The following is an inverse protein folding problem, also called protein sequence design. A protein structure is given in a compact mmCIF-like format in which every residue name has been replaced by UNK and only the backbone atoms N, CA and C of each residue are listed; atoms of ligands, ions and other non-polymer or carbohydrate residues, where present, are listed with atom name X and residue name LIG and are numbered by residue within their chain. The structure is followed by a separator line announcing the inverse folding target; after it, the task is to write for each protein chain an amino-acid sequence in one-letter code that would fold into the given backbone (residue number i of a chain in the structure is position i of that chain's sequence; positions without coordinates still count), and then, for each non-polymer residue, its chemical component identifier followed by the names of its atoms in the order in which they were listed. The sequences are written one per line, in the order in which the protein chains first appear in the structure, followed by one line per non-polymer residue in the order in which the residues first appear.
data_IF_421141609716
#
_entry.id   IF_421141609716
#
_cell.length_a   1.000
_cell.length_b   1.000
_cell.length_c   1.000
_cell.angle_alpha   90.00
_cell.angle_beta   90.00
_cell.angle_gamma   90.00
#
_symmetry.space_group_name_H-M   'P 1'
#
loop_
_entity.id
_entity.type
_entity.pdbx_description
1 polymer ?
#
# COMPACT_ATOMS: atom_id res chain seq x y z
N UNK A 1 22.31 -33.97 38.69
CA UNK A 1 20.58 -33.25 39.47
C UNK A 1 21.18 -31.36 39.49
N UNK A 2 20.58 -31.12 38.27
CA UNK A 2 20.49 -29.26 38.03
C UNK A 2 19.93 -29.05 39.70
N UNK A 3 20.17 -27.92 40.25
CA UNK A 3 18.96 -27.88 41.60
C UNK A 3 17.77 -27.02 40.73
N UNK A 4 16.94 -26.77 41.50
CA UNK A 4 15.67 -26.00 40.64
C UNK A 4 16.44 -24.65 41.05
N UNK A 5 17.19 -23.86 41.71
CA UNK A 5 18.00 -22.87 41.86
C UNK A 5 18.51 -22.36 40.30
N UNK A 6 19.58 -23.20 39.83
CA UNK A 6 20.11 -23.36 38.64
C UNK A 6 19.33 -23.26 37.89
N UNK A 7 18.09 -23.90 37.47
CA UNK A 7 16.97 -23.98 36.30
C UNK A 7 16.41 -22.33 36.60
N UNK A 8 16.25 -22.17 37.71
CA UNK A 8 15.86 -20.94 37.46
C UNK A 8 16.32 -19.53 37.47
N UNK A 9 17.93 -19.39 37.33
CA UNK A 9 18.93 -18.79 36.65
C UNK A 9 19.49 -18.71 35.28
N UNK A 10 18.97 -19.80 34.61
CA UNK A 10 18.71 -20.00 33.79
C UNK A 10 18.26 -19.84 32.89
N UNK A 11 16.46 -19.70 33.14
CA UNK A 11 15.12 -19.11 33.09
C UNK A 11 15.20 -17.65 32.75
N UNK A 12 15.65 -16.97 34.13
CA UNK A 12 15.89 -15.82 34.34
C UNK A 12 16.93 -15.14 33.35
N UNK A 13 17.63 -15.97 32.88
CA UNK A 13 18.82 -15.31 32.17
C UNK A 13 18.81 -14.79 30.82
N UNK A 14 17.64 -16.39 30.05
CA UNK A 14 17.24 -16.50 28.61
C UNK A 14 15.88 -15.45 28.80
N UNK A 15 15.25 -14.93 29.59
CA UNK A 15 14.09 -14.06 29.51
C UNK A 15 14.72 -12.57 29.04
N UNK A 16 15.97 -12.58 30.16
CA UNK A 16 16.88 -10.96 29.88
C UNK A 16 17.33 -10.88 28.46
N UNK A 17 17.78 -11.95 27.82
CA UNK A 17 18.14 -12.15 26.67
C UNK A 17 17.62 -11.90 25.51
N UNK A 18 16.39 -12.66 25.83
CA UNK A 18 15.02 -12.61 24.63
C UNK A 18 14.49 -11.03 24.67
N UNK A 19 14.68 -10.79 25.52
CA UNK A 19 13.90 -9.09 25.83
C UNK A 19 14.71 -8.20 25.44
N UNK A 20 16.22 -8.04 25.41
CA UNK A 20 17.01 -7.40 24.58
C UNK A 20 16.90 -7.59 23.71
N UNK A 21 16.86 -8.65 22.83
CA UNK A 21 16.83 -9.03 21.30
C UNK A 21 15.55 -7.82 20.58
N UNK A 22 13.81 -8.09 21.50
CA UNK A 22 13.04 -7.47 21.05
C UNK A 22 12.92 -6.01 21.53
N UNK A 23 13.86 -5.37 22.24
CA UNK A 23 14.12 -4.06 22.30
C UNK A 23 14.68 -3.62 21.08
N UNK A 24 16.24 -4.28 20.67
CA UNK A 24 17.09 -3.66 19.43
C UNK A 24 15.99 -4.04 18.23
N UNK A 25 15.09 -5.04 18.00
CA UNK A 25 14.32 -5.26 17.01
C UNK A 25 13.37 -3.67 16.74
N UNK A 26 12.99 -3.17 17.86
CA UNK A 26 11.45 -2.69 17.80
C UNK A 26 11.97 -0.85 18.26
N UNK A 27 13.12 -1.03 18.20
CA UNK A 27 13.89 0.13 18.53
C UNK A 27 14.36 0.79 17.26
N UNK A 28 14.32 0.13 15.66
CA UNK A 28 14.28 0.47 14.56
C UNK A 28 13.14 1.78 14.58
N UNK A 29 13.52 2.68 13.75
CA UNK A 29 12.60 4.21 13.11
C UNK A 29 11.28 2.97 12.49
N UNK A 30 10.22 2.05 12.97
CA UNK A 30 9.48 1.80 12.21
C UNK A 30 8.20 3.17 11.72
N UNK A 31 8.67 3.74 10.55
CA UNK A 31 7.58 4.09 9.78
C UNK A 31 6.25 3.99 9.83
N UNK A 32 5.47 5.03 9.17
CA UNK A 32 4.08 4.30 9.24
C UNK A 32 3.93 3.19 7.97
N UNK A 33 4.24 1.87 8.29
CA UNK A 33 4.33 0.70 7.15
C UNK A 33 2.52 0.01 7.20
N UNK A 34 1.57 0.65 7.14
CA UNK A 34 0.36 0.36 7.10
C UNK A 34 0.04 0.90 5.58
N UNK A 35 -1.14 0.15 5.11
CA UNK A 35 -1.77 0.18 3.87
C UNK A 35 -2.40 1.73 4.07
N UNK A 36 -2.56 2.36 3.04
CA UNK A 36 -3.49 3.68 3.25
C UNK A 36 -4.72 2.72 3.64
N UNK A 37 -5.61 3.83 4.50
CA UNK A 37 -7.23 3.84 5.11
C UNK A 37 -7.67 4.73 3.93
N UNK A 38 -8.97 3.97 3.38
CA UNK A 38 -10.08 4.14 2.94
C UNK A 38 -10.54 5.35 3.99
N UNK A 39 -11.14 4.99 4.94
CA UNK A 39 -12.27 5.60 6.27
C UNK A 39 -11.08 6.01 6.98
N UNK A 40 -11.22 7.25 7.71
CA UNK A 40 -10.69 7.57 9.02
C UNK A 40 -11.03 6.67 10.13
N UNK A 41 -9.90 6.46 11.42
CA UNK A 41 -10.20 5.89 12.16
C UNK A 41 -11.11 6.20 13.13
N UNK A 42 -12.42 5.72 13.19
CA UNK A 42 -13.01 6.57 14.30
C UNK A 42 -12.35 5.96 15.81
N UNK A 43 -13.09 7.28 16.81
CA UNK A 43 -13.07 7.38 18.35
C UNK A 43 -13.05 6.21 19.00
N UNK A 44 -13.74 5.47 18.45
CA UNK A 44 -14.34 4.07 19.35
C UNK A 44 -13.80 2.81 17.71
N UNK A 45 -13.02 1.65 18.31
CA UNK A 45 -12.66 0.73 17.81
C UNK A 45 -14.62 -0.03 17.42
N UNK A 46 -14.63 -0.19 16.28
CA UNK A 46 -15.44 -1.14 15.31
C UNK A 46 -14.77 -2.42 14.95
N UNK A 47 -14.81 -3.42 15.12
CA UNK A 47 -14.55 -4.76 14.90
C UNK A 47 -15.13 -5.60 13.88
N UNK A 48 -15.79 -4.38 13.09
CA UNK A 48 -16.27 -5.23 11.88
C UNK A 48 -16.01 -5.70 11.01
N UNK A 49 -15.64 -7.12 10.83
CA UNK A 49 -14.78 -7.58 9.98
C UNK A 49 -15.35 -8.70 8.68
N UNK A 50 -14.62 -8.19 7.79
CA UNK A 50 -15.17 -8.62 6.14
C UNK A 50 -14.19 -9.94 6.04
N UNK A 51 -14.50 -9.98 4.54
CA UNK A 51 -12.99 -11.51 4.18
C UNK A 51 -13.40 -11.48 2.62
N UNK A 52 -11.89 -11.53 2.21
CA UNK A 52 -11.90 -12.37 0.59
C UNK A 52 -10.87 -13.04 0.34
N UNK A 53 -10.91 -14.10 -0.75
CA UNK A 53 -10.09 -15.06 -1.08
C UNK A 53 -8.65 -14.53 -1.63
N UNK A 54 -8.32 -15.12 -1.26
CA UNK A 54 -6.81 -15.19 -1.69
C UNK A 54 -5.63 -16.63 -2.00
N UNK A 55 -6.45 -17.18 -2.97
CA UNK A 55 -6.43 -18.58 -3.28
C UNK A 55 -5.23 -18.59 -4.45
N UNK A 56 -3.57 -19.29 -4.45
CA UNK A 56 -2.89 -19.02 -5.35
C UNK A 56 -2.58 -20.66 -5.50
N UNK A 57 -3.49 -20.57 -7.32
CA UNK A 57 -3.69 -21.51 -7.95
C UNK A 57 -2.53 -21.74 -9.02
N UNK A 58 -2.69 -23.10 -9.82
CA UNK A 58 -1.95 -23.35 -11.13
C UNK A 58 -1.01 -23.11 -11.59
N UNK A 59 0.10 -22.51 -12.24
CA UNK A 59 1.89 -22.13 -12.69
C UNK A 59 2.21 -21.61 -11.07
N UNK A 60 1.78 -20.78 -10.71
CA UNK A 60 1.91 -19.93 -9.51
C UNK A 60 2.61 -20.57 -8.12
N UNK A 61 1.39 -21.53 -8.07
CA UNK A 61 1.04 -22.54 -6.89
C UNK A 61 2.52 -22.98 -7.38
N UNK A 62 2.72 -23.95 -8.54
CA UNK A 62 3.59 -25.14 -8.76
C UNK A 62 5.28 -24.19 -8.92
N UNK A 63 5.26 -22.85 -8.86
CA UNK A 63 6.48 -22.52 -8.64
C UNK A 63 6.86 -22.03 -7.41
N UNK A 64 5.72 -22.03 -6.50
CA UNK A 64 6.27 -21.77 -5.11
C UNK A 64 6.06 -23.31 -4.59
N UNK A 65 5.84 -24.04 -4.97
CA UNK A 65 6.10 -25.68 -4.46
C UNK A 65 7.52 -25.77 -4.86
N UNK A 66 7.87 -25.49 -6.20
CA UNK A 66 9.41 -26.16 -6.34
C UNK A 66 10.18 -25.36 -5.73
N UNK A 67 10.24 -24.02 -5.48
CA UNK A 67 11.49 -23.04 -4.99
C UNK A 67 11.07 -23.48 -3.40
N UNK A 68 9.81 -23.74 -2.65
CA UNK A 68 9.75 -24.48 -1.34
C UNK A 68 10.61 -25.55 -0.90
N UNK A 69 10.26 -26.26 -2.33
CA UNK A 69 10.10 -27.99 -1.89
C UNK A 69 9.28 -28.57 -0.89
N UNK A 70 9.43 -29.45 -0.53
CA UNK A 70 7.98 -29.53 1.12
C UNK A 70 8.28 -29.02 1.87
N UNK A 71 9.29 -27.79 2.03
CA UNK A 71 9.90 -27.28 3.33
C UNK A 71 8.46 -25.81 3.69
N UNK A 72 7.64 -26.06 4.62
CA UNK A 72 6.63 -25.45 5.01
C UNK A 72 7.33 -24.60 5.34
N UNK A 73 8.18 -23.92 6.06
CA UNK A 73 8.77 -23.01 6.55
C UNK A 73 9.40 -21.88 5.39
N UNK A 74 10.02 -22.78 4.31
CA UNK A 74 10.55 -21.89 3.08
C UNK A 74 9.18 -20.95 2.07
N UNK A 75 8.22 -21.97 2.47
CA UNK A 75 6.73 -21.40 1.67
C UNK A 75 6.55 -20.33 2.93
N UNK A 76 6.30 -20.03 3.57
CA UNK A 76 6.18 -19.12 4.87
C UNK A 76 7.02 -18.13 4.29
N UNK A 77 8.29 -18.18 4.56
CA UNK A 77 9.55 -17.34 4.63
C UNK A 77 9.26 -16.58 3.05
N UNK A 78 8.77 -17.24 1.93
CA UNK A 78 8.58 -16.29 0.49
C UNK A 78 7.30 -15.53 0.80
N UNK A 79 6.52 -16.33 1.46
CA UNK A 79 4.90 -15.62 1.48
C UNK A 79 5.22 -14.05 2.50
N UNK A 80 5.72 -14.19 3.25
CA UNK A 80 6.38 -12.82 4.12
C UNK A 80 7.31 -12.34 3.41
N UNK A 81 8.62 -12.66 2.70
CA UNK A 81 9.14 -11.85 2.06
C UNK A 81 8.30 -10.43 0.60
N UNK A 82 7.41 -11.39 -0.07
CA UNK A 82 6.68 -10.51 -1.15
C UNK A 82 5.20 -10.35 0.03
N UNK A 83 5.21 -10.04 1.02
CA UNK A 83 3.83 -9.24 1.13
C UNK A 83 4.86 -8.01 2.27
N UNK A 84 5.73 -8.13 2.51
CA UNK A 84 6.63 -7.01 3.02
C UNK A 84 6.91 -6.01 1.55
N UNK A 85 7.41 -6.50 0.81
CA UNK A 85 7.70 -6.18 -0.75
C UNK A 85 6.49 -5.42 -1.34
N UNK A 86 5.28 -6.06 -0.99
CA UNK A 86 4.00 -5.26 -1.33
C UNK A 86 3.54 -4.16 -0.80
N UNK A 87 3.87 -4.03 0.63
CA UNK A 87 3.47 -3.45 1.44
C UNK A 87 4.22 -2.21 1.38
N UNK A 88 6.13 -2.44 1.08
CA UNK A 88 6.72 -1.47 0.97
C UNK A 88 6.27 -0.43 -0.56
N UNK A 89 5.94 -1.23 -1.52
CA UNK A 89 5.73 -0.62 -3.08
C UNK A 89 4.46 0.32 -2.48
N UNK A 90 3.49 0.04 -2.10
CA UNK A 90 2.59 1.13 -1.29
C UNK A 90 2.45 2.70 -0.55
N UNK A 91 3.73 1.88 0.63
CA UNK A 91 4.08 2.71 1.17
C UNK A 91 4.91 4.10 1.34
N UNK A 92 6.04 3.32 0.65
CA UNK A 92 7.24 3.48 0.32
C UNK A 92 8.53 3.32 1.62
N UNK A 93 7.57 2.88 2.19
CA UNK A 93 8.01 2.63 4.37
C UNK A 93 9.34 1.27 3.83
N UNK A 94 10.55 2.10 4.08
CA UNK A 94 11.37 1.05 4.42
C UNK A 94 11.71 -0.08 4.97
N UNK A 95 11.53 0.55 6.30
CA UNK A 95 11.17 -0.68 7.44
C UNK A 95 9.39 -1.25 7.77
N UNK A 96 9.32 -2.54 7.31
CA UNK A 96 8.04 -3.25 7.23
C UNK A 96 7.37 -4.24 8.75
N UNK A 97 6.72 -3.96 9.36
CA UNK A 97 6.27 -4.58 10.89
C UNK A 97 5.13 -5.86 9.95
N UNK A 98 5.18 -7.21 10.20
CA UNK A 98 4.42 -8.15 9.99
C UNK A 98 4.40 -8.87 11.36
N UNK A 99 2.74 -9.08 11.86
CA UNK A 99 3.19 -9.93 12.97
C UNK A 99 2.49 -11.28 12.50
N UNK A 100 3.23 -12.50 13.40
CA UNK A 100 3.09 -13.97 12.94
C UNK A 100 2.90 -14.31 14.00
N UNK A 101 1.92 -15.49 14.07
CA UNK A 101 1.90 -16.39 15.63
C UNK A 101 2.98 -17.27 15.75
N UNK A 102 3.60 -17.90 16.73
CA UNK A 102 4.04 -18.85 17.53
C UNK A 102 4.04 -19.86 16.63
N UNK A 103 5.64 -20.88 16.27
CA UNK A 103 5.77 -22.15 15.35
C UNK A 103 5.23 -23.02 16.68
N UNK A 104 4.05 -24.14 16.20
CA UNK A 104 3.75 -25.01 17.14
C UNK A 104 2.51 -25.53 16.79
N UNK A 105 2.28 -26.97 17.62
CA UNK A 105 1.01 -27.09 17.39
C UNK A 105 -0.02 -26.77 18.56
N UNK A 106 -1.18 -25.74 18.57
CA UNK A 106 -2.40 -25.98 19.57
C UNK A 106 -2.46 -24.35 20.06
N UNK A 107 -2.66 -24.50 20.78
CA UNK A 107 -3.36 -22.66 21.22
C UNK A 107 -1.98 -22.07 21.65
N UNK A 108 -2.06 -20.87 20.70
CA UNK A 108 -0.95 -20.47 20.24
C UNK A 108 -1.56 -18.98 21.45
N UNK A 109 -1.06 -17.94 22.30
CA UNK A 109 -1.29 -17.05 23.17
C UNK A 109 -0.81 -15.67 22.46
N UNK A 110 0.18 -16.26 21.69
CA UNK A 110 1.34 -15.31 21.75
C UNK A 110 1.75 -14.87 19.85
N UNK A 111 1.92 -13.80 19.35
CA UNK A 111 2.30 -13.02 18.18
C UNK A 111 3.31 -12.08 18.04
N UNK A 112 4.04 -12.48 17.36
CA UNK A 112 5.87 -12.28 17.39
C UNK A 112 5.54 -11.11 16.19
N UNK A 113 6.19 -9.55 16.93
CA UNK A 113 6.52 -8.56 15.06
C UNK A 113 7.73 -8.89 14.69
N UNK A 114 7.28 -9.58 13.27
CA UNK A 114 8.98 -9.61 12.72
C UNK A 114 8.45 -8.24 11.71
N UNK A 115 10.16 -7.60 11.91
CA UNK A 115 10.76 -6.68 11.55
C UNK A 115 11.78 -6.93 10.21
N UNK A 116 11.60 -6.19 9.39
CA UNK A 116 12.20 -6.13 8.14
C UNK A 116 12.79 -4.99 7.48
N UNK A 117 14.09 -4.73 7.09
CA UNK A 117 14.44 -3.44 6.30
C UNK A 117 14.27 -3.73 5.21
N UNK A 118 13.37 -3.40 3.64
CA UNK A 118 13.37 -3.65 2.71
C UNK A 118 14.31 -2.41 2.09
N UNK A 119 15.50 -3.06 1.21
CA UNK A 119 16.39 -2.01 0.26
C UNK A 119 16.13 -2.20 -0.91
N UNK A 120 15.05 -1.29 -1.69
CA UNK A 120 15.36 -1.17 -2.90
C UNK A 120 16.27 -1.63 -4.15
N UNK A 121 17.61 -1.61 -3.61
CA UNK A 121 19.01 -2.17 -4.47
C UNK A 121 18.83 -3.21 -4.12
N UNK A 122 18.49 -4.15 -3.15
CA UNK A 122 18.04 -5.29 -2.93
C UNK A 122 18.22 -6.22 -4.12
N UNK A 123 18.55 -8.03 -4.48
CA UNK A 123 17.49 -8.94 -4.88
C UNK A 123 16.91 -9.13 -3.64
N UNK A 124 15.46 -9.90 -4.63
CA UNK A 124 14.31 -10.76 -3.77
C UNK A 124 14.86 -11.37 -3.09
N UNK A 125 16.02 -12.62 -3.51
CA UNK A 125 16.80 -13.19 -3.13
C UNK A 125 17.80 -12.81 -1.78
N UNK A 126 18.07 -11.99 -1.74
CA UNK A 126 19.58 -11.15 -0.70
C UNK A 126 18.02 -11.28 0.05
N UNK A 127 16.89 -10.25 -0.20
CA UNK A 127 15.85 -10.30 0.41
C UNK A 127 15.19 -11.40 1.50
N UNK A 128 15.19 -12.43 0.96
CA UNK A 128 13.97 -13.52 1.27
C UNK A 128 14.89 -14.03 2.75
N UNK A 129 16.30 -14.04 2.29
CA UNK A 129 17.40 -14.37 2.93
C UNK A 129 17.80 -13.68 4.75
N UNK A 130 17.52 -12.80 4.24
CA UNK A 130 17.30 -11.52 5.64
C UNK A 130 15.92 -12.08 6.04
N UNK A 131 14.99 -11.86 5.89
CA UNK A 131 13.40 -12.17 6.49
C UNK A 131 13.37 -14.02 6.61
N UNK A 132 14.54 -14.70 6.14
CA UNK A 132 14.72 -15.95 6.56
C UNK A 132 15.06 -16.10 8.03
N UNK A 133 16.13 -15.41 8.15
CA UNK A 133 17.06 -15.17 9.55
C UNK A 133 16.08 -14.35 10.11
N UNK A 134 15.55 -13.57 10.32
CA UNK A 134 14.65 -12.78 11.25
C UNK A 134 13.29 -13.58 11.51
N UNK A 135 13.26 -14.07 11.05
CA UNK A 135 11.79 -15.38 11.19
C UNK A 135 12.73 -16.45 12.02
N UNK A 136 13.64 -17.10 11.73
CA UNK A 136 14.63 -17.83 12.52
C UNK A 136 14.74 -17.38 13.98
N UNK A 137 15.04 -16.12 14.00
CA UNK A 137 15.63 -15.56 15.77
C UNK A 137 14.25 -15.55 15.66
N UNK A 138 13.37 -14.89 15.52
CA UNK A 138 12.08 -14.70 16.26
C UNK A 138 11.43 -16.04 16.94
N UNK A 139 11.45 -17.21 15.72
CA UNK A 139 10.76 -18.03 16.44
C UNK A 139 11.66 -18.43 17.63
N UNK A 140 13.39 -18.66 17.65
CA UNK A 140 13.81 -18.68 18.89
C UNK A 140 13.57 -18.42 20.20
N UNK A 141 12.62 -17.41 20.33
CA UNK A 141 12.60 -16.11 21.30
C UNK A 141 11.16 -15.99 21.41
N UNK A 142 10.08 -17.08 20.68
CA UNK A 142 8.91 -17.03 20.97
C UNK A 142 7.94 -17.08 22.31
N UNK A 143 8.81 -17.11 23.19
CA UNK A 143 8.35 -17.99 24.20
C UNK A 143 8.37 -16.54 25.32
N UNK A 144 8.76 -15.41 24.77
CA UNK A 144 8.93 -13.68 25.41
C UNK A 144 7.14 -13.33 25.08
N UNK A 145 6.92 -13.18 26.66
CA UNK A 145 5.26 -12.90 26.34
C UNK A 145 5.04 -11.45 25.38
N UNK A 146 4.29 -11.41 24.71
CA UNK A 146 4.15 -10.02 23.41
C UNK A 146 3.24 -9.27 24.60
N UNK A 147 2.38 -9.54 25.65
CA UNK A 147 1.84 -8.33 26.68
C UNK A 147 3.06 -7.87 28.05
N UNK A 148 4.18 -8.02 27.50
CA UNK A 148 5.58 -7.64 28.45
C UNK A 148 6.39 -6.92 27.54
N UNK A 149 5.89 -7.50 26.25
CA UNK A 149 6.68 -6.01 25.00
C UNK A 149 5.74 -5.12 25.05
N UNK A 150 4.54 -5.17 25.17
CA UNK A 150 3.75 -3.59 25.18
C UNK A 150 4.01 -3.46 26.26
N UNK A 151 4.22 -3.45 27.10
CA UNK A 151 4.44 -3.06 28.68
C UNK A 151 5.99 -1.84 28.34
N UNK A 152 6.93 -2.95 28.24
CA UNK A 152 7.99 -2.53 28.04
C UNK A 152 8.50 -0.96 27.37
N UNK A 153 7.79 -1.01 26.31
CA UNK A 153 7.64 0.27 25.38
C UNK A 153 7.03 0.75 25.44
N UNK A 154 6.32 0.84 26.74
CA UNK A 154 5.35 2.61 26.90
C UNK A 154 4.15 2.57 25.82
N UNK A 155 4.21 1.60 25.10
CA UNK A 155 3.12 1.80 23.46
C UNK A 155 2.07 2.28 24.19
N UNK A 156 1.84 3.37 24.07
CA UNK A 156 0.20 3.82 24.57
C UNK A 156 -1.17 2.75 23.80
N UNK A 157 -1.81 2.20 24.63
CA UNK A 157 -2.65 1.91 24.14
C UNK A 157 -3.37 3.11 23.16
N UNK A 158 -3.44 3.11 22.01
CA UNK A 158 -4.33 3.35 20.87
C UNK A 158 -5.83 2.69 21.07
N UNK A 159 -6.88 3.30 21.74
CA UNK A 159 -8.01 2.57 21.67
C UNK A 159 -8.76 1.96 20.29
N UNK A 160 -7.95 1.92 19.19
CA UNK A 160 -8.52 1.61 17.61
C UNK A 160 -7.41 1.33 16.81
N UNK A 161 -6.31 0.61 17.34
CA UNK A 161 -4.92 0.26 16.75
C UNK A 161 -4.20 -0.67 17.76
N UNK A 162 -4.15 -1.82 16.92
CA UNK A 162 -2.60 -2.78 17.20
C UNK A 162 -1.49 -2.39 17.43
N UNK A 163 -1.18 -2.35 18.58
CA UNK A 163 0.42 -1.05 18.94
C UNK A 163 1.45 -1.96 17.78
N UNK A 164 1.81 -2.85 18.01
CA UNK A 164 2.89 -3.09 16.80
C UNK A 164 2.67 -3.46 15.55
N UNK A 165 1.38 -3.53 15.43
CA UNK A 165 1.31 -4.11 13.81
C UNK A 165 -0.27 -3.97 13.25
N UNK A 166 -0.33 -3.63 12.23
CA UNK A 166 -1.84 -3.66 11.42
C UNK A 166 -1.99 -4.98 10.47
N UNK A 167 -1.25 -5.45 9.94
CA UNK A 167 -1.30 -6.61 9.36
C UNK A 167 -0.41 -8.21 9.64
N UNK A 168 -1.38 -9.14 10.18
CA UNK A 168 -0.79 -10.49 10.36
C UNK A 168 -0.86 -11.08 9.21
N UNK A 169 0.21 -12.54 8.78
CA UNK A 169 0.20 -13.39 8.03
C UNK A 169 0.55 -15.01 8.99
N UNK A 170 -0.19 -15.66 8.52
CA UNK A 170 -0.69 -16.94 9.19
C UNK A 170 -0.16 -18.20 8.09
N UNK A 171 0.36 -19.27 8.29
CA UNK A 171 0.05 -20.52 7.92
C UNK A 171 0.07 -21.43 8.81
N UNK A 172 -1.12 -22.40 8.05
CA UNK A 172 -1.96 -22.84 9.32
C UNK A 172 -1.00 -24.04 9.59
N UNK A 173 0.05 -24.75 8.66
CA UNK A 173 0.61 -26.01 8.52
C UNK A 173 2.03 -25.60 9.69
N UNK A 174 2.38 -24.75 10.12
CA UNK A 174 3.19 -24.60 10.97
C UNK A 174 3.18 -23.59 12.12
N UNK A 175 2.11 -23.18 11.83
CA UNK A 175 1.62 -21.97 13.17
C UNK A 175 0.31 -22.57 14.55
N UNK A 176 0.35 -21.67 15.60
CA UNK A 176 -0.41 -22.38 16.48
C UNK A 176 -1.92 -21.37 15.81
N UNK A 177 -2.83 -21.02 16.19
CA UNK A 177 -3.83 -20.58 16.11
C UNK A 177 -3.65 -18.67 16.40
N UNK A 178 -3.86 -18.19 15.98
CA UNK A 178 -3.69 -16.47 15.61
C UNK A 178 -4.67 -16.53 16.59
N UNK A 179 -4.52 -15.56 18.17
CA UNK A 179 -5.41 -15.18 19.23
C UNK A 179 -5.48 -13.83 18.16
N UNK A 180 -7.11 -13.46 19.19
CA UNK A 180 -8.01 -12.42 18.69
C UNK A 180 -7.06 -11.31 19.32
N UNK A 181 -6.48 -10.69 18.24
CA UNK A 181 -5.82 -9.30 18.41
C UNK A 181 -6.90 -8.43 17.39
N UNK A 182 -6.67 -7.06 17.22
CA UNK A 182 -7.14 -5.57 16.81
C UNK A 182 -6.38 -5.32 15.98
N UNK A 183 -5.78 -6.04 14.91
CA UNK A 183 -5.58 -5.83 14.10
C UNK A 183 -6.26 -5.81 12.34
N UNK A 184 -5.89 -4.69 11.75
CA UNK A 184 -6.40 -4.50 10.33
C UNK A 184 -6.83 -5.52 9.61
N UNK A 185 -6.15 -6.03 9.46
CA UNK A 185 -5.69 -6.98 8.21
C UNK A 185 -5.01 -8.26 8.71
N UNK A 186 -5.65 -9.62 8.67
CA UNK A 186 -5.26 -11.06 9.08
C UNK A 186 -5.41 -11.73 7.42
N UNK A 187 -3.98 -12.11 7.08
CA UNK A 187 -3.99 -13.14 5.95
C UNK A 187 -3.29 -14.58 6.28
N UNK A 188 -4.45 -15.37 6.08
CA UNK A 188 -4.30 -16.83 6.72
C UNK A 188 -4.08 -17.39 5.23
N UNK A 189 -3.11 -18.37 5.58
CA UNK A 189 -2.90 -19.53 4.39
C UNK A 189 -3.01 -20.60 4.68
N UNK A 190 -3.46 -21.84 4.03
CA UNK A 190 -3.87 -23.26 4.69
C UNK A 190 -3.37 -23.92 3.12
N UNK A 191 -2.41 -25.34 3.35
CA UNK A 191 -1.92 -25.90 1.90
C UNK A 191 -2.73 -26.79 1.75
N UNK A 192 -3.21 -26.96 0.46
CA UNK A 192 -3.90 -28.20 0.44
C UNK A 192 -2.92 -28.91 -1.00
N UNK A 193 -3.63 -29.79 -1.20
CA UNK A 193 -3.01 -31.11 -2.82
C UNK A 193 -2.66 -30.28 -3.44
N UNK A 194 -3.05 -29.26 -4.03
CA UNK A 194 -3.40 -28.80 -5.66
C UNK A 194 -2.86 -27.28 -5.40
N UNK A 195 -3.23 -26.60 -3.86
CA UNK A 195 -3.27 -24.93 -4.15
C UNK A 195 -2.70 -24.48 -2.83
N UNK A 196 -2.80 -23.45 -2.10
CA UNK A 196 -3.03 -22.70 -1.12
C UNK A 196 -3.69 -21.75 -1.40
N UNK A 197 -4.74 -21.87 -0.23
CA UNK A 197 -5.85 -21.54 0.05
C UNK A 197 -5.69 -20.24 1.20
N UNK A 198 -5.81 -19.10 0.67
CA UNK A 198 -5.67 -17.90 1.35
C UNK A 198 -7.18 -17.38 1.32
N UNK A 199 -7.51 -16.52 2.84
CA UNK A 199 -8.04 -15.44 3.12
C UNK A 199 -7.92 -13.89 3.62
N UNK A 200 -7.91 -13.16 3.42
CA UNK A 200 -7.59 -11.86 3.96
C UNK A 200 -8.63 -11.87 4.88
N UNK A 201 -8.76 -11.41 6.19
CA UNK A 201 -9.92 -10.86 6.72
C UNK A 201 -9.67 -9.54 6.95
N UNK A 202 -10.21 -8.47 6.74
CA UNK A 202 -10.33 -6.87 7.25
C UNK A 202 -10.89 -6.38 7.99
N UNK A 203 -10.77 -4.96 8.71
CA UNK A 203 -11.85 -4.72 9.23
C UNK A 203 -12.14 -3.57 7.85
N UNK A 204 -13.64 -3.77 7.28
CA UNK A 204 -14.91 -3.25 7.00
C UNK A 204 -14.98 -1.51 7.02
N UNK A 205 -14.28 -1.08 8.05
CA UNK A 205 -15.01 0.06 8.33
C UNK A 205 -13.10 1.04 8.30
N UNK A 206 -12.43 0.75 8.06
CA UNK A 206 -10.78 1.29 7.56
C UNK A 206 -11.07 0.72 5.78
N UNK A 207 -11.51 -0.03 5.39
CA UNK A 207 -10.73 -0.88 3.62
C UNK A 207 -12.09 -1.17 3.10
N UNK A 208 -12.26 -1.08 1.79
CA UNK A 208 -13.05 -1.40 0.90
C UNK A 208 -12.68 -3.14 0.40
N UNK A 209 -13.61 -3.89 0.20
CA UNK A 209 -13.89 -5.08 -0.47
C UNK A 209 -12.66 -4.44 -2.01
N UNK A 210 -12.88 -4.22 -2.66
CA UNK A 210 -12.63 -3.77 -4.06
C UNK A 210 -10.86 -3.70 -3.83
N UNK A 211 -11.13 -2.30 -2.44
CA UNK A 211 -9.21 -2.02 -2.34
C UNK A 211 -8.55 -3.20 -1.79
N UNK A 212 -8.95 -4.24 -1.12
CA UNK A 212 -8.37 -5.39 -0.73
C UNK A 212 -8.45 -6.54 -1.48
N UNK A 213 -8.92 -6.53 -2.30
CA UNK A 213 -9.25 -7.99 -3.97
C UNK A 213 -8.00 -7.22 -4.68
N UNK A 214 -7.87 -5.55 -5.28
CA UNK A 214 -6.76 -5.10 -5.66
C UNK A 214 -5.37 -5.58 -4.91
N UNK A 215 -5.47 -5.36 -3.35
CA UNK A 215 -3.81 -5.65 -2.87
C UNK A 215 -4.18 -7.20 -3.03
N UNK A 216 -5.13 -7.92 -2.76
CA UNK A 216 -4.71 -9.84 -2.92
C UNK A 216 -3.87 -9.54 -4.54
N UNK A 217 -4.38 -8.85 -5.61
CA UNK A 217 -4.03 -9.56 -7.22
C UNK A 217 -2.58 -8.88 -7.05
N UNK A 218 -2.33 -7.65 -6.43
CA UNK A 218 -0.57 -7.02 -6.50
C UNK A 218 0.33 -7.87 -5.72
N UNK A 219 -0.29 -8.60 -4.71
CA UNK A 219 0.25 -9.11 -3.79
C UNK A 219 1.04 -10.94 -4.28
N UNK A 220 0.06 -11.36 -5.39
CA UNK A 220 0.26 -12.39 -6.24
C UNK A 220 1.25 -12.05 -7.31
N UNK A 221 1.18 -10.53 -8.06
CA UNK A 221 1.64 -10.34 -8.88
C UNK A 221 3.28 -10.21 -8.09
N UNK A 222 3.70 -9.67 -7.08
CA UNK A 222 4.94 -9.40 -6.57
C UNK A 222 5.41 -11.38 -6.11
N UNK A 223 4.72 -11.84 -5.71
CA UNK A 223 5.15 -13.44 -5.78
C UNK A 223 5.58 -13.98 -7.18
N UNK A 224 4.60 -13.73 -8.20
CA UNK A 224 4.87 -14.26 -9.75
C UNK A 224 6.04 -13.37 -10.37
N UNK A 225 6.31 -12.25 -9.95
CA UNK A 225 7.94 -11.70 -10.16
C UNK A 225 9.05 -11.43 -9.56
N UNK A 226 8.88 -12.07 -8.15
CA UNK A 226 9.81 -12.55 -7.58
C UNK A 226 10.26 -13.80 -7.43
N UNK A 227 9.55 -14.56 -8.18
CA UNK A 227 9.74 -15.88 -8.28
C UNK A 227 9.89 -16.60 -9.49
N UNK A 228 9.97 -15.74 -10.59
CA UNK A 228 10.16 -15.38 -12.12
C UNK A 228 11.87 -15.47 -12.25
N UNK A 229 12.61 -14.49 -11.42
CA UNK A 229 13.59 -13.71 -11.36
C UNK A 229 13.86 -13.06 -9.96
N UNK A 230 14.29 -14.02 -8.69
CA UNK A 230 14.91 -13.81 -7.60
C UNK A 230 16.22 -13.10 -7.52
N UNK A 231 16.90 -12.74 -8.38
CA UNK A 231 18.08 -11.89 -8.30
C UNK A 231 17.84 -10.41 -8.82
N UNK A 232 16.20 -10.47 -9.67
CA UNK A 232 15.73 -9.20 -10.21
C UNK A 232 15.88 -8.10 -8.08
N UNK A 233 16.11 -7.09 -8.71
CA UNK A 233 16.09 -6.10 -7.75
C UNK A 233 14.42 -5.68 -7.32
N UNK A 234 14.56 -5.43 -6.04
CA UNK A 234 13.32 -5.17 -5.50
C UNK A 234 12.30 -3.79 -6.12
N UNK A 235 13.66 -3.10 -6.54
CA UNK A 235 12.90 -1.81 -7.04
C UNK A 235 12.16 -1.86 -8.78
N UNK A 236 12.85 -2.83 -9.15
CA UNK A 236 12.64 -3.04 -10.30
C UNK A 236 10.93 -4.77 -10.48
N UNK A 237 10.83 -4.61 -9.66
CA UNK A 237 9.31 -5.84 -9.34
C UNK A 237 8.68 -4.97 -9.62
N UNK A 238 7.41 -5.68 -10.67
CA UNK A 238 6.44 -4.83 -11.13
C UNK A 238 5.12 -5.01 -9.93
N UNK A 239 4.26 -4.06 -9.30
CA UNK A 239 3.57 -4.01 -8.44
C UNK A 239 2.03 -4.11 -9.11
N UNK A 240 1.97 -3.35 -10.09
CA UNK A 240 1.02 -3.39 -11.34
C UNK A 240 0.68 -4.88 -11.65
N UNK A 241 -0.34 -4.95 -12.77
CA UNK A 241 -0.75 -6.15 -13.63
C UNK A 241 -0.41 -5.15 -15.08
N UNK A 242 -0.30 -6.24 -16.11
CA UNK A 242 0.21 -5.96 -17.11
C UNK A 242 -1.16 -5.09 -17.48
N UNK A 243 -2.37 -5.57 -17.18
CA UNK A 243 -3.67 -5.26 -17.48
C UNK A 243 -3.80 -3.50 -17.08
N UNK A 244 -3.45 -3.66 -15.98
CA UNK A 244 -3.73 -2.03 -15.30
C UNK A 244 -2.70 -1.13 -15.62
N UNK A 245 -1.47 -1.32 -15.86
CA UNK A 245 -0.64 -0.52 -16.70
C UNK A 245 -0.84 0.12 -17.96
N UNK A 246 -1.24 -1.09 -18.74
CA UNK A 246 -1.83 -0.52 -19.92
C UNK A 246 -3.18 0.00 -20.08
N UNK A 247 -4.09 -0.06 -18.73
CA UNK A 247 -5.00 0.77 -18.74
C UNK A 247 -4.59 2.25 -18.48
N UNK A 248 -3.51 2.79 -17.24
CA UNK A 248 -3.03 3.75 -16.74
C UNK A 248 -2.12 4.31 -17.73
N UNK A 249 -1.41 3.69 -18.68
CA UNK A 249 -0.52 3.90 -19.83
C UNK A 249 -0.84 4.76 -20.79
N UNK A 250 -2.15 3.55 -21.70
CA UNK A 250 -2.46 4.09 -22.52
C UNK A 250 -3.97 4.33 -22.75
N UNK A 251 -5.03 3.73 -22.16
CA UNK A 251 -6.53 3.39 -22.55
C UNK A 251 -6.77 5.39 -21.29
N UNK A 252 -6.25 5.62 -20.40
CA UNK A 252 -6.42 6.88 -19.53
C UNK A 252 -5.88 8.11 -20.65
N UNK A 253 -4.66 7.57 -21.03
CA UNK A 253 -4.16 8.98 -21.94
C UNK A 253 -4.67 8.68 -23.25
N UNK A 254 -5.87 7.94 -23.54
CA UNK A 254 -5.73 8.13 -24.83
C UNK A 254 -7.22 9.83 -24.46
N UNK A 255 -6.58 10.93 -24.97
CA UNK A 255 -7.14 12.36 -24.77
C UNK A 255 -6.84 12.72 -25.88
N UNK A 256 -6.29 12.21 -27.11
CA UNK A 256 -6.04 12.64 -28.40
C UNK A 256 -7.19 13.53 -28.82
N UNK A 257 -7.25 14.63 -29.52
CA UNK A 257 -8.19 15.71 -29.83
C UNK A 257 -7.89 15.75 -30.97
N UNK A 258 -8.70 15.89 -31.85
CA UNK A 258 -8.63 16.54 -33.68
C UNK A 258 -8.43 17.41 -33.20
N UNK A 259 -7.75 18.87 -33.41
CA UNK A 259 -7.82 20.20 -33.31
C UNK A 259 -7.34 20.92 -34.90
N UNK A 260 -7.92 21.90 -35.45
CA UNK A 260 -7.10 22.60 -36.15
C UNK A 260 -5.40 23.54 -36.18
N UNK A 261 -4.46 23.22 -36.82
CA UNK A 261 -3.37 22.92 -36.42
C UNK A 261 -2.72 23.94 -37.34
N UNK A 262 -3.55 24.31 -38.66
CA UNK A 262 -3.51 25.71 -39.26
C UNK A 262 -4.30 26.93 -38.94
N UNK A 263 -4.99 26.93 -38.21
CA UNK A 263 -5.37 28.01 -37.53
C UNK A 263 -4.95 28.47 -36.45
N UNK A 264 -4.81 29.86 -35.64
CA UNK A 264 -4.21 30.82 -34.91
C UNK A 264 -5.67 30.85 -33.66
N UNK A 265 -5.31 30.85 -32.50
CA UNK A 265 -6.54 31.31 -31.58
C UNK A 265 -7.54 32.14 -31.41
N UNK A 266 -7.20 33.63 -32.50
CA UNK A 266 -7.87 34.41 -33.04
C UNK A 266 -8.75 34.05 -34.17
N UNK A 267 -8.04 33.14 -34.91
CA UNK A 267 -9.00 32.59 -36.09
C UNK A 267 -10.14 31.46 -35.61
N UNK A 268 -9.88 30.77 -34.41
CA UNK A 268 -10.81 30.18 -34.29
C UNK A 268 -11.70 30.69 -33.45
N UNK A 269 -11.90 31.67 -32.54
CA UNK A 269 -12.50 32.70 -31.73
C UNK A 269 -13.40 33.42 -32.95
N UNK A 270 -13.13 33.85 -34.37
CA UNK A 270 -13.68 34.85 -35.21
C UNK A 270 -14.47 33.41 -35.88
N UNK A 271 -13.76 32.77 -36.38
CA UNK A 271 -14.94 31.28 -36.57
C UNK A 271 -16.31 31.07 -35.97
N UNK A 272 -15.66 31.12 -34.60
CA UNK A 272 -17.24 30.93 -33.88
C UNK A 272 -18.19 32.37 -33.15
N UNK A 273 -17.66 33.21 -33.53
CA UNK A 273 -18.15 34.56 -33.66
C UNK A 273 -19.35 34.45 -34.91
N UNK A 274 -18.57 33.94 -36.08
CA UNK A 274 -19.66 33.77 -37.27
C UNK A 274 -20.81 32.97 -37.16
N UNK A 275 -20.17 31.78 -36.53
CA UNK A 275 -21.15 30.70 -36.21
C UNK A 275 -22.08 31.03 -35.08
N UNK A 276 -22.10 31.41 -34.38
CA UNK A 276 -22.94 31.81 -32.94
C UNK A 276 -22.91 33.30 -32.34
N UNK A 277 -22.93 34.43 -33.07
CA UNK A 277 -23.02 36.02 -33.11
C UNK A 277 -23.49 36.17 -31.62
N UNK A 278 -24.85 35.71 -31.19
CA UNK A 278 -25.27 35.44 -29.79
C UNK A 278 -25.39 35.08 -28.86
N UNK A 279 -24.23 34.36 -28.92
CA UNK A 279 -24.02 33.61 -27.80
C UNK A 279 -23.28 34.11 -27.45
N UNK A 280 -23.55 33.93 -25.65
CA UNK A 280 -22.81 34.62 -24.37
C UNK A 280 -21.09 33.91 -24.36
N UNK A 281 -20.18 34.96 -24.40
CA UNK A 281 -19.10 34.22 -24.89
C UNK A 281 -18.14 34.66 -23.57
N UNK A 282 -18.86 35.45 -22.31
CA UNK A 282 -17.56 35.81 -21.39
C UNK A 282 -19.42 36.36 -20.28
N UNK A 283 -18.34 35.93 -19.22
CA UNK A 283 -19.69 36.78 -18.08
C UNK A 283 -19.25 37.03 -16.92
N UNK A 284 -19.57 38.27 -16.49
CA UNK A 284 -18.02 38.58 -15.03
C UNK A 284 -19.99 38.43 -14.35
N UNK A 285 -19.77 37.95 -13.24
CA UNK A 285 -19.98 38.07 -12.04
C UNK A 285 -19.56 39.06 -10.80
N UNK A 286 -20.37 40.20 -10.45
CA UNK A 286 -19.80 41.05 -9.61
C UNK A 286 -19.75 41.06 -8.19
N UNK A 287 -20.17 39.46 -7.72
CA UNK A 287 -19.86 39.13 -6.57
C UNK A 287 -20.86 39.48 -5.60
N UNK A 288 -21.00 39.18 -4.25
CA UNK A 288 -22.16 38.94 -3.50
C UNK A 288 -22.80 40.23 -2.81
N UNK A 289 -23.16 41.68 -3.85
CA UNK A 289 -23.56 42.64 -3.03
C UNK A 289 -24.91 42.43 -4.06
N UNK A 290 -26.16 42.86 -3.46
CA UNK A 290 -27.51 42.55 -4.05
C UNK A 290 -28.01 43.83 -5.14
N UNK A 291 -27.14 44.44 -5.11
CA UNK A 291 -27.18 45.86 -6.43
C UNK A 291 -26.48 45.58 -7.61
N UNK A 292 -25.64 44.65 -8.00
CA UNK A 292 -24.52 44.45 -9.03
C UNK A 292 -25.23 43.63 -10.10
N UNK A 293 -25.60 44.04 -11.38
CA UNK A 293 -25.97 43.18 -12.48
C UNK A 293 -24.86 42.64 -13.14
N UNK A 294 -24.90 41.05 -13.10
CA UNK A 294 -23.50 40.11 -13.95
C UNK A 294 -23.89 40.95 -15.18
N UNK A 295 -22.45 41.18 -15.35
CA UNK A 295 -22.10 41.97 -17.29
C UNK A 295 -22.00 40.61 -17.95
N UNK A 296 -22.75 40.58 -18.89
CA UNK A 296 -22.56 39.57 -20.09
C UNK A 296 -22.20 40.56 -21.29
N UNK A 297 -21.51 39.41 -22.23
CA UNK A 297 -20.98 39.64 -23.08
C UNK A 297 -21.26 38.47 -24.38
N UNK A 298 -22.00 38.84 -25.56
CA UNK A 298 -21.71 37.93 -26.59
C UNK A 298 -21.04 37.56 -27.14
N UNK A 299 -19.99 36.50 -28.04
CA UNK A 299 -19.22 36.62 -28.85
C UNK A 299 -19.18 37.60 -30.17
N UNK A 300 -20.49 38.57 -30.49
CA UNK A 300 -20.21 39.55 -31.33
C UNK A 300 -19.67 41.01 -30.66
N UNK A 301 -20.29 41.16 -29.48
CA UNK A 301 -20.09 42.03 -28.52
C UNK A 301 -18.46 42.34 -28.21
N UNK A 302 -18.19 41.11 -27.54
CA UNK A 302 -16.84 40.55 -27.31
C UNK A 302 -15.86 40.79 -28.13
N UNK A 303 -15.79 40.32 -29.65
CA UNK A 303 -15.18 40.43 -30.91
C UNK A 303 -14.60 42.17 -31.08
N UNK A 304 -16.14 42.91 -31.37
CA UNK A 304 -16.00 44.06 -31.36
C UNK A 304 -15.30 45.04 -30.84
N UNK A 305 -15.43 44.72 -29.07
CA UNK A 305 -14.57 45.69 -28.06
C UNK A 305 -13.14 44.88 -28.40
N UNK A 306 -12.73 43.48 -28.53
CA UNK A 306 -11.53 43.16 -28.71
C UNK A 306 -10.83 44.23 -30.55
N UNK A 307 -11.66 44.30 -31.07
CA UNK A 307 -11.19 44.75 -32.51
C UNK A 307 -10.92 46.39 -31.80
N UNK A 308 -11.57 47.35 -31.26
CA UNK A 308 -11.82 48.55 -30.73
C UNK A 308 -10.34 48.60 -30.15
N UNK A 309 -10.45 47.76 -29.42
CA UNK A 309 -8.96 47.81 -28.39
C UNK A 309 -7.24 47.50 -29.31
N UNK A 310 -7.84 46.72 -30.23
CA UNK A 310 -6.65 46.49 -31.18
C UNK A 310 -6.11 47.66 -31.89
N UNK A 311 -7.39 48.20 -32.64
CA UNK A 311 -7.02 49.35 -33.45
C UNK A 311 -6.30 50.50 -32.30
N UNK A 312 -6.75 50.51 -31.15
CA UNK A 312 -6.27 51.76 -30.30
C UNK A 312 -4.80 51.79 -29.65
N UNK A 313 -4.47 50.17 -29.92
CA UNK A 313 -3.49 49.35 -29.54
C UNK A 313 -2.49 49.81 -30.76
N UNK A 314 -3.01 49.95 -31.98
CA UNK A 314 -2.28 49.60 -33.24
C UNK A 314 -1.71 51.55 -33.31
N UNK A 315 -2.34 52.85 -32.80
CA UNK A 315 -2.50 54.17 -32.72
C UNK A 315 -1.24 54.02 -31.70
N UNK A 316 -1.30 53.39 -31.19
CA UNK A 316 -0.27 53.61 -29.82
C UNK A 316 1.29 53.17 -30.34
N UNK A 317 1.68 52.10 -31.39
CA UNK A 317 2.30 51.62 -31.74
C UNK A 317 2.81 50.07 -31.48
N UNK A 318 1.68 49.75 -30.91
CA UNK A 318 2.27 47.70 -30.73
C UNK A 318 1.59 47.52 -32.01
N UNK A 319 2.29 46.52 -32.79
CA UNK A 319 2.70 46.06 -33.84
C UNK A 319 2.94 44.37 -33.54
N UNK A 320 2.86 43.46 -34.69
CA UNK A 320 3.56 42.42 -34.57
C UNK A 320 5.04 42.27 -33.98
N UNK A 321 5.38 41.44 -33.36
CA UNK A 321 6.71 41.48 -32.02
C UNK A 321 7.36 42.87 -31.12
N UNK A 322 6.01 43.81 -30.97
CA UNK A 322 5.99 44.52 -29.92
C UNK A 322 5.49 43.53 -28.76
N UNK A 323 6.09 43.72 -28.02
CA UNK A 323 6.27 43.58 -26.22
C UNK A 323 5.78 45.08 -25.45
#
# INVERSE_FOLDING_TARGET
METTESKMLIFDRKIKEEKEYWIQELSREIGDSNLRLEWPRLKDYNDEKDSTSLNITGELYEKLKKVSGDGDFLLYTILMAALKVCIHKYTNSTVIVIGSPIRGDGKGGNVLPIVDEVKPEQSFRQFLMDVRQTLLDAYTRQQYPFDRLIRDFRMEHMKNRFPLFDIALALTDIHCELPQIENDITITFTKDQNTLSGNIEFNRNLFDIVGIEQFATHYKNILKEGLKDSNRLISNLQLLTDEERYQILVEWNDTSKAYSHDKCMHQLFESQVERNPEALAAVFSAGVSEQSEDEQLTYLELNSRANQLAHYLQTHGVGPDVS
#
